data_IF_015669003157
#
_entry.id   IF_015669003157
#
_cell.length_a   1.000
_cell.length_b   1.000
_cell.length_c   1.000
_cell.angle_alpha   90.00
_cell.angle_beta   90.00
_cell.angle_gamma   90.00
#
_symmetry.space_group_name_H-M   'P 1'
#
loop_
_entity.id
_entity.type
_entity.pdbx_description
1 polymer ?
#
# COMPACT_ATOMS: atom_id res chain seq x y z
N UNK A 1 20.09 21.18 -13.05
CA UNK A 1 20.01 22.60 -14.34
C UNK A 1 18.64 23.16 -14.79
N UNK A 2 18.12 23.67 -13.53
CA UNK A 2 17.14 24.70 -13.75
C UNK A 2 15.36 24.48 -14.31
N UNK A 3 15.24 23.22 -14.60
CA UNK A 3 14.28 22.86 -14.91
C UNK A 3 13.56 21.51 -13.68
N UNK A 4 12.49 21.73 -13.43
CA UNK A 4 11.51 21.11 -12.54
C UNK A 4 10.97 20.04 -13.14
N UNK A 5 11.29 19.08 -14.07
CA UNK A 5 10.67 18.00 -14.50
C UNK A 5 11.40 16.76 -13.88
N UNK A 6 10.44 15.60 -14.18
CA UNK A 6 11.22 14.46 -13.70
C UNK A 6 9.91 13.59 -14.54
N UNK A 7 10.35 12.44 -14.75
CA UNK A 7 10.16 10.89 -14.91
C UNK A 7 10.75 9.79 -14.67
N UNK A 8 9.73 8.91 -14.16
CA UNK A 8 10.39 7.99 -13.34
C UNK A 8 9.59 6.63 -14.22
N UNK A 9 10.14 5.32 -14.29
CA UNK A 9 9.51 4.09 -14.35
C UNK A 9 9.65 2.96 -13.50
N UNK A 10 8.36 2.47 -13.53
CA UNK A 10 8.16 1.36 -12.24
C UNK A 10 7.60 -0.40 -12.70
N UNK A 11 7.50 -1.10 -12.54
CA UNK A 11 7.51 -2.09 -13.11
C UNK A 11 7.00 -3.23 -11.48
N UNK A 12 6.06 -3.59 -11.72
CA UNK A 12 4.98 -4.24 -10.27
C UNK A 12 4.82 -5.29 -10.34
N UNK A 13 4.25 -6.03 -10.05
CA UNK A 13 3.38 -7.73 -9.70
C UNK A 13 2.37 -7.71 -11.02
N UNK A 14 1.71 -6.65 -11.21
CA UNK A 14 0.30 -6.28 -11.90
C UNK A 14 -0.17 -5.23 -12.45
N UNK A 15 1.28 -4.12 -12.15
CA UNK A 15 1.37 -2.83 -12.85
C UNK A 15 2.74 -2.45 -13.74
N UNK A 16 2.63 -1.96 -14.80
CA UNK A 16 3.70 -0.75 -15.57
C UNK A 16 3.25 0.46 -15.22
N UNK A 17 4.16 1.42 -14.58
CA UNK A 17 3.65 2.72 -14.75
C UNK A 17 5.22 3.67 -15.20
N UNK A 18 4.73 4.68 -16.00
CA UNK A 18 5.43 6.23 -16.13
C UNK A 18 5.30 7.52 -15.58
N UNK A 19 5.42 7.37 -14.37
CA UNK A 19 5.00 8.61 -13.63
C UNK A 19 5.90 10.04 -13.99
N UNK A 20 5.33 10.85 -14.28
CA UNK A 20 5.62 12.05 -15.29
C UNK A 20 5.43 13.00 -13.99
N UNK A 21 6.09 14.07 -13.55
CA UNK A 21 6.08 15.25 -13.21
C UNK A 21 6.26 16.80 -13.23
N UNK A 22 5.90 17.97 -13.44
CA UNK A 22 6.71 19.19 -13.73
C UNK A 22 5.91 20.28 -13.36
N UNK A 23 6.38 21.64 -13.61
CA UNK A 23 5.60 22.60 -13.43
C UNK A 23 5.60 22.82 -14.58
N UNK A 24 3.94 23.73 -14.84
CA UNK A 24 3.33 24.03 -16.08
C UNK A 24 4.45 24.95 -17.26
N UNK A 25 5.71 25.41 -16.68
CA UNK A 25 6.77 25.88 -17.71
C UNK A 25 7.27 24.61 -18.14
N UNK A 26 7.59 23.57 -17.29
CA UNK A 26 8.38 22.53 -17.82
C UNK A 26 7.77 21.52 -18.00
N UNK A 27 6.44 21.60 -18.48
CA UNK A 27 5.60 20.49 -19.36
C UNK A 27 6.17 19.59 -20.32
N UNK A 28 6.70 20.10 -21.34
CA UNK A 28 6.95 19.61 -22.62
C UNK A 28 8.63 18.89 -22.26
N UNK A 29 8.97 19.32 -21.43
CA UNK A 29 10.70 18.38 -20.89
C UNK A 29 10.04 17.84 -20.12
N UNK A 30 9.14 17.42 -19.50
CA UNK A 30 8.44 16.14 -18.84
C UNK A 30 7.98 14.96 -20.17
N UNK A 31 7.67 15.80 -20.95
CA UNK A 31 6.73 14.92 -22.01
C UNK A 31 7.79 14.33 -22.81
N UNK A 32 8.98 15.22 -23.17
CA UNK A 32 10.04 14.77 -23.47
C UNK A 32 11.28 13.66 -22.98
N UNK A 33 11.12 13.78 -21.55
CA UNK A 33 11.54 12.62 -20.60
C UNK A 33 11.01 11.62 -20.82
N UNK A 34 9.44 11.86 -20.86
CA UNK A 34 8.58 10.40 -20.93
C UNK A 34 9.02 9.46 -22.22
N UNK A 35 8.66 10.38 -23.30
CA UNK A 35 8.96 9.72 -24.59
C UNK A 35 10.27 9.18 -24.72
N UNK A 36 11.71 9.60 -24.11
CA UNK A 36 12.74 9.08 -24.00
C UNK A 36 12.57 7.55 -23.18
N UNK A 37 11.99 7.38 -22.39
CA UNK A 37 11.55 6.19 -21.68
C UNK A 37 11.03 5.00 -22.21
N UNK A 38 10.14 5.57 -23.30
CA UNK A 38 9.58 4.41 -24.66
C UNK A 38 10.57 4.65 -25.33
N UNK A 39 11.48 5.42 -26.39
CA UNK A 39 12.12 4.87 -27.33
C UNK A 39 13.54 4.61 -27.14
N UNK A 40 14.05 5.25 -26.27
CA UNK A 40 15.56 5.83 -26.00
C UNK A 40 16.21 5.13 -24.63
N UNK A 41 15.50 4.39 -23.75
CA UNK A 41 16.34 4.00 -22.74
C UNK A 41 17.59 3.79 -22.68
N UNK A 42 18.25 3.92 -21.90
CA UNK A 42 19.84 4.37 -21.67
C UNK A 42 20.34 2.98 -20.33
N UNK A 43 20.87 2.17 -20.62
CA UNK A 43 21.49 1.20 -19.97
C UNK A 43 23.17 1.38 -19.89
N UNK A 44 23.33 2.19 -19.04
CA UNK A 44 24.99 2.40 -18.63
C UNK A 44 25.45 1.41 -18.13
N UNK A 45 26.76 0.66 -18.69
CA UNK A 45 27.22 0.00 -17.47
C UNK A 45 28.17 0.24 -16.20
N UNK A 46 28.86 0.70 -16.68
CA UNK A 46 29.81 1.95 -15.36
C UNK A 46 28.17 2.54 -14.38
N UNK A 47 27.57 3.07 -14.99
CA UNK A 47 26.26 3.78 -13.91
C UNK A 47 25.77 2.27 -12.84
N UNK A 48 25.05 0.83 -13.65
CA UNK A 48 24.74 -0.23 -13.52
C UNK A 48 26.41 -0.45 -12.22
N UNK A 49 26.81 -0.42 -12.46
CA UNK A 49 28.75 -0.97 -12.04
C UNK A 49 27.73 -0.60 -10.37
N UNK A 50 28.43 0.76 -10.12
CA UNK A 50 28.26 1.67 -8.92
C UNK A 50 26.83 1.44 -8.48
N UNK A 51 25.63 1.18 -9.01
CA UNK A 51 24.27 0.87 -8.58
C UNK A 51 24.31 -0.62 -7.66
N UNK A 52 25.09 -1.10 -8.58
CA UNK A 52 25.35 -2.74 -7.73
C UNK A 52 26.40 -2.49 -7.14
N UNK A 53 27.35 -2.10 -6.81
CA UNK A 53 28.54 -1.55 -5.75
C UNK A 53 27.70 -1.11 -4.27
N UNK A 54 26.88 0.08 -4.43
CA UNK A 54 26.31 0.61 -3.85
C UNK A 54 25.04 -0.54 -2.53
N UNK A 55 24.22 -1.23 -3.96
CA UNK A 55 23.25 -2.01 -3.07
C UNK A 55 23.71 -3.10 -2.32
N UNK A 56 24.91 -3.47 -2.81
CA UNK A 56 25.95 -4.48 -1.85
C UNK A 56 26.30 -4.14 -0.53
N UNK A 57 26.62 -2.69 -0.62
CA UNK A 57 27.05 -2.27 0.88
C UNK A 57 25.68 -1.88 1.81
N UNK A 58 24.49 -1.48 0.86
CA UNK A 58 23.27 -1.52 1.80
C UNK A 58 22.65 -2.46 2.35
N UNK A 59 22.51 -3.38 1.41
CA UNK A 59 22.57 -4.94 1.92
C UNK A 59 22.74 -5.80 3.40
N UNK A 60 24.29 -5.22 2.73
CA UNK A 60 25.23 -5.51 4.27
C UNK A 60 24.48 -4.66 5.67
N UNK A 61 24.94 -3.46 5.14
CA UNK A 61 24.16 -2.23 6.60
C UNK A 61 23.14 -2.60 7.32
N UNK A 62 21.83 -3.18 6.13
CA UNK A 62 20.90 -3.46 6.79
C UNK A 62 20.56 -5.21 7.54
N UNK A 63 21.66 -5.73 6.69
CA UNK A 63 21.62 -7.03 7.16
C UNK A 63 21.77 -7.04 9.11
N UNK A 64 20.49 -7.98 9.58
CA UNK A 64 20.50 -8.30 11.31
C UNK A 64 19.83 -7.01 11.81
N UNK A 65 19.75 -5.76 11.07
CA UNK A 65 18.78 -5.15 11.71
C UNK A 65 17.47 -5.38 12.15
N UNK A 66 16.76 -4.66 13.61
CA UNK A 66 15.73 -4.75 14.08
C UNK A 66 14.65 -4.63 13.14
N UNK A 67 14.50 -3.76 12.28
CA UNK A 67 13.56 -3.08 11.36
C UNK A 67 13.65 -4.01 10.44
N UNK A 68 14.37 -4.35 9.76
CA UNK A 68 14.68 -4.88 8.64
C UNK A 68 14.45 -6.87 8.78
N UNK A 69 14.76 -7.66 9.65
CA UNK A 69 13.99 -8.36 10.27
C UNK A 69 12.93 -8.64 10.72
N UNK A 70 12.02 -7.51 10.97
CA UNK A 70 10.73 -7.42 11.15
C UNK A 70 9.91 -7.30 9.74
N UNK A 71 10.59 -6.35 8.97
CA UNK A 71 10.04 -6.12 7.90
C UNK A 71 9.78 -7.54 6.84
N UNK A 72 11.39 -8.59 6.75
CA UNK A 72 11.08 -9.79 5.94
C UNK A 72 10.48 -10.98 6.80
N UNK A 73 10.59 -10.96 8.06
CA UNK A 73 9.47 -11.80 8.45
C UNK A 73 7.90 -11.81 8.21
N UNK A 74 7.83 -10.48 8.23
CA UNK A 74 6.17 -10.04 8.36
C UNK A 74 6.13 -10.30 6.67
N UNK A 75 6.74 -10.28 5.62
CA UNK A 75 6.50 -10.52 4.06
C UNK A 75 6.50 -11.69 3.88
N UNK A 76 7.65 -12.58 4.42
CA UNK A 76 7.58 -13.85 4.53
C UNK A 76 6.13 -14.58 5.07
N UNK A 77 5.73 -14.54 6.09
CA UNK A 77 5.08 -15.10 6.60
C UNK A 77 3.89 -14.12 6.23
N UNK A 78 3.30 -12.93 5.78
CA UNK A 78 2.05 -12.77 5.48
C UNK A 78 1.78 -13.79 3.64
N UNK A 79 2.83 -13.76 2.76
CA UNK A 79 2.46 -14.65 1.48
C UNK A 79 2.60 -16.01 1.95
N UNK A 80 2.59 -16.66 3.06
CA UNK A 80 2.80 -18.03 3.37
C UNK A 80 3.93 -18.77 2.52
N UNK A 81 5.04 -17.97 2.92
CA UNK A 81 6.20 -18.21 2.38
C UNK A 81 6.86 -18.64 0.77
N UNK A 82 5.99 -17.74 0.53
CA UNK A 82 6.18 -18.06 -1.16
C UNK A 82 7.44 -17.78 -1.92
N UNK A 83 7.58 -18.36 -2.62
CA UNK A 83 9.16 -18.00 -3.30
C UNK A 83 9.39 -16.89 -4.21
N UNK A 84 8.10 -16.46 -4.35
CA UNK A 84 7.72 -15.03 -4.86
C UNK A 84 8.01 -14.14 -4.04
N UNK A 85 7.89 -13.80 -2.73
CA UNK A 85 8.59 -13.00 -2.42
C UNK A 85 10.17 -13.07 -2.11
N UNK A 86 10.44 -11.69 -2.35
CA UNK A 86 11.79 -11.93 -2.69
C UNK A 86 12.44 -10.43 -1.38
N UNK A 87 13.71 -11.07 -0.82
CA UNK A 87 14.16 -10.40 0.28
C UNK A 87 15.32 -9.55 -0.54
N UNK A 88 15.22 -8.15 -0.06
CA UNK A 88 16.47 -7.43 -0.23
C UNK A 88 17.31 -8.02 0.58
N UNK A 89 18.81 -8.93 -0.59
CA UNK A 89 20.02 -9.27 0.41
C UNK A 89 21.40 -9.45 -0.60
N UNK A 90 22.32 -9.77 -0.56
CA UNK A 90 23.22 -9.73 -1.43
C UNK A 90 22.79 -10.86 -2.77
N UNK A 91 22.07 -11.74 -2.31
CA UNK A 91 21.78 -12.77 -3.38
C UNK A 91 20.91 -12.43 -4.48
N UNK A 92 19.50 -11.46 -4.05
CA UNK A 92 19.14 -10.66 -4.37
C UNK A 92 19.79 -9.67 -5.20
N UNK A 93 20.66 -9.27 -4.88
CA UNK A 93 21.48 -7.92 -5.64
C UNK A 93 22.19 -8.60 -7.02
N UNK A 94 22.63 -9.32 -6.99
CA UNK A 94 23.73 -10.58 -7.69
C UNK A 94 22.65 -11.37 -8.43
N UNK A 95 21.09 -10.82 -8.57
CA UNK A 95 20.31 -11.36 -9.54
C UNK A 95 20.78 -10.16 -10.77
N UNK A 96 20.41 -9.00 -10.26
CA UNK A 96 19.84 -7.38 -10.74
C UNK A 96 21.31 -7.44 -11.71
N UNK A 97 21.52 -8.38 -13.05
CA UNK A 97 22.43 -7.69 -14.03
C UNK A 97 21.73 -6.99 -15.19
N UNK A 98 22.73 -6.41 -15.68
CA UNK A 98 22.15 -5.45 -16.57
C UNK A 98 21.28 -5.82 -17.42
N UNK A 99 21.87 -7.37 -18.17
CA UNK A 99 21.26 -7.90 -19.09
C UNK A 99 19.47 -8.20 -18.98
N UNK A 100 19.73 -8.70 -17.64
CA UNK A 100 18.03 -8.80 -16.93
C UNK A 100 17.34 -7.93 -17.18
N UNK A 101 18.05 -6.64 -16.60
CA UNK A 101 16.81 -5.17 -16.53
C UNK A 101 16.75 -4.54 -17.60
N UNK A 102 17.58 -4.66 -18.33
CA UNK A 102 17.59 -4.01 -19.88
C UNK A 102 15.90 -5.22 -20.59
N UNK A 103 16.32 -6.34 -20.69
CA UNK A 103 15.36 -7.54 -20.90
C UNK A 103 13.84 -6.93 -20.53
N UNK A 104 14.07 -6.88 -18.91
CA UNK A 104 12.76 -6.51 -18.44
C UNK A 104 12.18 -5.53 -19.25
N UNK A 105 12.86 -4.52 -19.20
CA UNK A 105 12.67 -3.13 -19.29
C UNK A 105 11.83 -3.01 -20.57
N UNK A 106 12.46 -3.65 -21.66
CA UNK A 106 12.32 -3.73 -23.18
C UNK A 106 10.92 -4.44 -23.43
N UNK A 107 10.72 -5.70 -22.59
CA UNK A 107 9.27 -6.52 -22.77
C UNK A 107 8.46 -5.89 -21.85
N UNK A 108 8.56 -4.93 -21.29
CA UNK A 108 7.55 -4.22 -20.23
C UNK A 108 6.99 -3.06 -21.15
N UNK A 109 8.35 -2.26 -21.30
CA UNK A 109 8.16 -0.79 -21.68
C UNK A 109 8.15 -0.54 -23.00
N UNK A 110 8.01 -1.42 -24.10
CA UNK A 110 8.18 -1.38 -25.25
C UNK A 110 6.69 -1.01 -26.21
N UNK A 111 5.46 -1.22 -25.81
CA UNK A 111 4.33 -0.91 -26.07
C UNK A 111 3.39 0.07 -25.77
N UNK A 112 3.20 1.46 -26.14
CA UNK A 112 2.27 2.33 -25.68
C UNK A 112 0.49 2.21 -26.06
N UNK A 113 0.56 1.30 -27.09
CA UNK A 113 -1.16 0.84 -27.01
C UNK A 113 -1.55 -0.52 -25.67
N UNK A 114 -0.01 -0.61 -25.04
CA UNK A 114 -0.92 -1.10 -24.01
C UNK A 114 -1.29 0.18 -22.53
N UNK A 115 -0.93 1.31 -22.66
CA UNK A 115 -0.91 2.16 -21.49
C UNK A 115 -2.04 3.16 -21.97
N UNK A 116 -2.85 3.47 -20.28
CA UNK A 116 -3.45 4.53 -20.68
C UNK A 116 -2.62 5.87 -19.83
N UNK A 117 -2.78 6.42 -20.77
CA UNK A 117 -1.87 8.37 -20.39
C UNK A 117 -3.00 9.36 -19.17
N UNK A 118 -2.61 9.44 -18.00
CA UNK A 118 -3.74 10.56 -17.23
C UNK A 118 -2.52 11.73 -17.05
N UNK A 119 -3.11 12.83 -17.48
CA UNK A 119 -2.45 14.44 -17.47
C UNK A 119 -3.42 15.11 -16.32
N UNK A 120 -2.99 15.66 -15.29
CA UNK A 120 -3.49 16.21 -14.27
C UNK A 120 -2.84 17.40 -14.22
N UNK A 121 -3.48 18.26 -13.59
CA UNK A 121 -2.48 19.69 -13.26
C UNK A 121 -3.01 21.12 -13.86
N UNK A 122 -2.11 21.88 -13.40
CA UNK A 122 -2.38 23.82 -14.38
C UNK A 122 -2.04 23.58 -15.29
N UNK A 123 -2.59 22.81 -16.57
CA UNK A 123 -1.74 22.63 -17.70
C UNK A 123 -3.40 22.71 -19.10
N UNK A 124 -3.15 24.33 -20.00
CA UNK A 124 -3.89 24.03 -20.82
C UNK A 124 -4.52 23.01 -21.85
N UNK A 125 -5.61 23.08 -22.38
CA UNK A 125 -6.41 21.92 -23.06
C UNK A 125 -5.35 21.48 -23.99
N UNK A 126 -5.73 22.58 -24.92
CA UNK A 126 -5.09 22.50 -26.34
C UNK A 126 -3.18 22.61 -26.47
N UNK A 127 -2.73 22.85 -25.24
CA UNK A 127 -1.25 22.48 -24.93
C UNK A 127 -0.85 21.44 -24.44
N UNK A 128 -1.87 20.23 -23.42
CA UNK A 128 -1.83 19.31 -23.58
C UNK A 128 -1.71 18.05 -24.54
N UNK A 129 -2.67 19.09 -25.53
CA UNK A 129 -3.42 17.59 -26.78
C UNK A 129 -2.14 17.91 -27.63
N UNK A 130 -1.48 19.22 -28.09
CA UNK A 130 -0.25 19.24 -28.98
C UNK A 130 0.67 18.59 -28.33
N UNK A 131 1.11 18.15 -27.12
CA UNK A 131 2.08 17.60 -26.44
C UNK A 131 1.43 16.39 -26.17
N UNK A 132 0.63 15.86 -26.31
CA UNK A 132 -0.28 14.22 -26.27
C UNK A 132 0.11 13.61 -28.11
N UNK A 133 -0.31 14.49 -28.95
CA UNK A 133 -0.28 14.19 -30.15
C UNK A 133 1.14 14.17 -30.32
N UNK A 134 2.17 15.19 -30.07
CA UNK A 134 3.61 14.84 -30.24
C UNK A 134 4.95 14.08 -29.84
N UNK A 135 4.00 13.69 -28.56
CA UNK A 135 5.10 12.67 -27.85
C UNK A 135 4.53 11.23 -27.12
N UNK A 136 2.96 11.13 -27.27
CA UNK A 136 2.07 9.87 -27.30
C UNK A 136 1.54 9.30 -27.98
N UNK A 137 1.34 10.24 -29.09
CA UNK A 137 0.70 9.70 -30.42
C UNK A 137 1.82 9.12 -31.13
N UNK A 138 3.55 9.51 -31.13
CA UNK A 138 4.18 9.12 -31.80
C UNK A 138 5.15 7.88 -31.93
N UNK A 139 4.42 7.35 -30.29
CA UNK A 139 5.24 6.66 -29.26
C UNK A 139 5.00 4.77 -30.03
N UNK A 140 5.83 3.98 -30.24
CA UNK A 140 5.39 2.25 -30.77
C UNK A 140 4.20 1.91 -30.33
N UNK A 141 3.30 1.06 -31.16
CA UNK A 141 2.06 0.46 -31.03
C UNK A 141 1.95 -0.99 -31.47
N UNK A 142 2.14 -1.58 -30.62
CA UNK A 142 2.56 -3.21 -31.14
C UNK A 142 1.16 -3.69 -30.90
N UNK A 143 0.00 -3.37 -30.42
CA UNK A 143 -1.43 -3.87 -29.92
C UNK A 143 -1.14 -5.06 -29.18
N UNK A 144 -0.13 -5.04 -28.32
CA UNK A 144 -0.27 -6.36 -27.25
C UNK A 144 -1.60 -5.92 -26.34
N UNK A 145 -2.11 -7.25 -25.93
CA UNK A 145 -3.12 -7.47 -25.09
C UNK A 145 -2.63 -8.15 -23.70
N UNK A 146 -2.14 -7.22 -22.96
CA UNK A 146 -1.65 -8.12 -21.77
C UNK A 146 -2.77 -8.14 -20.66
N UNK A 147 -2.37 -9.06 -20.08
CA UNK A 147 -3.66 -9.40 -18.86
C UNK A 147 -2.95 -9.68 -17.68
N UNK A 148 -3.04 -9.00 -16.05
CA UNK A 148 -2.19 -9.66 -15.18
C UNK A 148 -2.70 -10.95 -14.92
N UNK A 149 -1.99 -12.02 -14.10
CA UNK A 149 -2.34 -12.90 -13.70
C UNK A 149 -1.99 -12.93 -11.91
N UNK A 150 -2.98 -13.53 -11.69
CA UNK A 150 -2.92 -14.60 -10.24
C UNK A 150 -2.13 -15.25 -10.02
N UNK A 151 -0.85 -14.82 -9.44
CA UNK A 151 -0.40 -15.86 -9.02
C UNK A 151 -0.44 -16.75 -7.80
N UNK A 152 -0.92 -16.75 -7.35
CA UNK A 152 -2.18 -17.37 -5.83
C UNK A 152 -1.09 -17.27 -4.74
N UNK A 153 -0.28 -15.80 -4.32
CA UNK A 153 0.31 -15.71 -3.28
C UNK A 153 -0.85 -14.91 -2.18
N UNK A 154 -0.87 -16.07 -1.59
CA UNK A 154 -1.80 -15.75 0.05
C UNK A 154 -1.40 -15.67 1.10
N UNK A 155 -2.42 -14.89 2.16
CA UNK A 155 -1.77 -15.45 3.48
C UNK A 155 -2.13 -16.79 3.86
N UNK A 156 -1.24 -17.17 4.96
CA UNK A 156 -1.48 -18.67 5.24
C UNK A 156 -2.90 -18.73 6.19
N UNK A 157 -3.59 -20.10 5.99
CA UNK A 157 -4.82 -20.19 6.54
C UNK A 157 -5.17 -20.54 7.88
N UNK A 158 -6.14 -20.10 8.67
CA UNK A 158 -6.18 -20.20 9.88
C UNK A 158 -5.29 -18.89 10.65
N UNK A 159 -4.57 -19.28 11.69
CA UNK A 159 -3.99 -18.75 12.92
C UNK A 159 -2.41 -19.02 12.79
N UNK A 160 -1.37 -17.88 12.58
CA UNK A 160 -0.37 -18.13 12.88
C UNK A 160 0.10 -17.33 13.82
N UNK A 161 0.98 -17.77 15.00
CA UNK A 161 1.41 -17.10 15.94
C UNK A 161 2.56 -17.51 15.95
N UNK A 162 3.66 -16.17 16.62
CA UNK A 162 4.87 -16.24 16.44
C UNK A 162 5.43 -15.21 17.46
N UNK A 163 6.42 -15.51 18.08
CA UNK A 163 7.36 -14.70 19.27
C UNK A 163 9.00 -14.65 18.25
N UNK A 164 9.45 -13.74 17.69
CA UNK A 164 10.79 -12.98 17.10
C UNK A 164 11.56 -12.70 18.17
N UNK A 165 13.02 -13.38 18.24
CA UNK A 165 13.46 -12.39 18.83
C UNK A 165 14.46 -11.79 17.92
N UNK A 166 14.98 -9.79 18.62
CA UNK A 166 15.85 -9.39 17.42
C UNK A 166 16.91 -8.68 18.16
N UNK A 167 17.42 -8.33 17.34
CA UNK A 167 18.85 -7.35 18.41
C UNK A 167 18.44 -5.84 18.51
N UNK A 168 17.74 -5.81 19.38
CA UNK A 168 16.99 -4.67 19.63
C UNK A 168 18.19 -4.11 20.75
N UNK A 169 19.03 -2.59 20.44
CA UNK A 169 19.00 -1.75 21.69
C UNK A 169 18.29 -1.18 22.70
N UNK A 170 16.89 -0.68 22.88
CA UNK A 170 16.24 -0.77 23.75
C UNK A 170 15.43 -1.43 23.59
N UNK A 171 15.05 -2.35 25.33
CA UNK A 171 14.21 -3.32 25.44
C UNK A 171 12.29 -2.57 25.20
N UNK A 172 11.98 -2.89 23.99
CA UNK A 172 10.98 -2.89 23.50
C UNK A 172 10.46 -4.00 22.58
N UNK A 173 8.81 -4.43 23.30
CA UNK A 173 8.34 -5.26 21.91
C UNK A 173 7.19 -4.69 21.13
N UNK A 174 7.40 -5.21 20.05
CA UNK A 174 6.57 -5.11 18.92
C UNK A 174 5.69 -5.75 18.46
N UNK A 175 4.22 -5.49 18.88
CA UNK A 175 3.28 -6.74 18.59
C UNK A 175 2.06 -5.84 17.28
N UNK A 176 2.16 -7.27 16.43
CA UNK A 176 1.29 -7.22 14.97
C UNK A 176 0.41 -8.39 15.15
N UNK A 177 -0.57 -7.78 14.86
CA UNK A 177 -2.05 -8.69 14.60
C UNK A 177 -2.25 -8.55 13.33
N UNK A 178 -2.48 -9.21 12.14
CA UNK A 178 -3.04 -9.24 10.75
C UNK A 178 -3.82 -9.57 10.75
N UNK A 179 -5.26 -9.42 10.58
CA UNK A 179 -6.47 -10.21 9.88
C UNK A 179 -6.64 -9.86 8.57
N UNK A 180 -6.46 -11.17 7.50
CA UNK A 180 -6.64 -11.17 6.18
C UNK A 180 -8.05 -12.35 5.74
N UNK A 181 -8.66 -11.47 5.04
CA UNK A 181 -10.04 -12.29 4.65
C UNK A 181 -10.57 -12.11 3.15
N UNK A 182 -10.40 -13.26 2.39
CA UNK A 182 -10.63 -13.13 1.59
C UNK A 182 -12.38 -13.23 1.12
N UNK A 183 -12.70 -11.70 0.65
CA UNK A 183 -14.61 -11.83 0.54
C UNK A 183 -14.94 -11.13 -0.86
N UNK A 184 -16.05 -10.94 -1.13
CA UNK A 184 -16.67 -10.28 -2.20
C UNK A 184 -16.44 -8.14 -2.06
N UNK A 185 -16.01 -8.19 -2.85
CA UNK A 185 -15.23 -6.35 -3.03
C UNK A 185 -16.44 -5.27 -3.19
N UNK A 186 -17.04 -4.88 -2.22
CA UNK A 186 -18.18 -3.99 -2.29
C UNK A 186 -17.26 -2.57 -1.99
N UNK A 187 -17.84 -1.47 -2.75
CA UNK A 187 -17.04 0.39 -2.07
C UNK A 187 -17.69 0.34 -0.50
N UNK A 188 -18.64 0.14 -0.28
CA UNK A 188 -19.54 0.22 1.18
C UNK A 188 -18.43 -0.82 1.95
N UNK A 189 -18.50 -1.23 1.87
CA UNK A 189 -17.60 -2.30 2.70
C UNK A 189 -15.76 -2.01 2.79
N UNK A 190 -15.20 -1.49 1.48
CA UNK A 190 -13.89 -0.43 1.41
C UNK A 190 -14.14 0.13 2.83
N UNK A 191 -15.12 1.22 2.49
CA UNK A 191 -15.14 2.26 3.40
C UNK A 191 -15.26 1.91 4.77
N UNK A 192 -16.44 1.11 5.05
CA UNK A 192 -16.54 0.29 6.46
C UNK A 192 -15.28 -0.37 7.28
N UNK A 193 -14.35 -0.74 6.32
CA UNK A 193 -13.38 -1.47 6.97
C UNK A 193 -12.26 -0.09 7.49
N UNK A 194 -11.90 0.78 6.70
CA UNK A 194 -11.39 1.67 7.04
C UNK A 194 -11.85 2.57 8.48
N UNK A 195 -13.61 2.85 8.06
CA UNK A 195 -14.35 3.58 9.60
C UNK A 195 -13.66 2.23 10.77
N UNK A 196 -13.93 1.34 10.82
CA UNK A 196 -14.38 0.31 11.41
C UNK A 196 -12.27 0.44 12.42
N UNK A 197 -11.26 0.25 11.27
CA UNK A 197 -9.96 0.28 11.92
C UNK A 197 -9.60 2.10 12.45
N UNK A 198 -10.13 3.20 12.18
CA UNK A 198 -9.90 4.32 12.74
C UNK A 198 -10.95 4.63 14.25
N UNK A 199 -11.86 3.92 14.19
CA UNK A 199 -12.36 3.34 15.37
C UNK A 199 -12.03 2.40 16.42
N UNK A 200 -11.44 1.81 15.97
CA UNK A 200 -10.19 0.68 17.06
C UNK A 200 -9.58 1.11 17.06
N UNK A 201 -8.82 1.87 16.63
CA UNK A 201 -7.23 3.21 16.56
C UNK A 201 -7.89 4.21 18.36
N UNK A 202 -9.20 4.52 17.95
CA UNK A 202 -9.27 5.27 18.64
C UNK A 202 -10.28 4.57 20.34
N UNK A 203 -10.34 3.78 20.59
CA UNK A 203 -10.58 2.50 21.02
C UNK A 203 -9.31 1.83 22.04
N UNK A 204 -8.08 1.62 21.39
CA UNK A 204 -6.76 0.99 21.84
C UNK A 204 -6.23 1.88 22.32
N UNK A 205 -5.95 3.30 21.49
CA UNK A 205 -5.95 4.68 22.15
C UNK A 205 -6.05 4.87 23.43
N UNK A 206 -7.48 4.76 23.58
CA UNK A 206 -8.19 4.95 25.16
C UNK A 206 -7.72 3.82 26.05
N UNK A 207 -7.64 2.66 25.79
CA UNK A 207 -7.89 1.38 26.60
C UNK A 207 -6.50 1.10 26.71
N UNK A 208 -5.35 0.87 25.85
CA UNK A 208 -4.13 0.27 26.04
C UNK A 208 -3.01 1.67 26.24
N UNK A 209 -3.37 2.74 25.99
CA UNK A 209 -1.99 3.53 26.19
C UNK A 209 -2.74 4.28 27.42
N UNK A 210 -3.64 5.01 27.65
CA UNK A 210 -4.38 5.92 28.61
C UNK A 210 -4.67 5.05 29.80
N UNK A 211 -5.38 4.04 29.72
CA UNK A 211 -5.72 3.34 31.14
C UNK A 211 -4.76 2.30 31.76
N UNK A 212 -3.64 1.44 30.96
CA UNK A 212 -3.04 0.34 31.43
C UNK A 212 -1.39 1.30 31.10
N UNK A 213 -1.35 2.40 30.38
CA UNK A 213 -0.01 3.33 30.18
C UNK A 213 1.24 2.21 29.84
N UNK A 214 0.26 1.70 28.95
CA UNK A 214 1.33 0.27 28.28
C UNK A 214 2.09 0.09 26.87
N UNK A 215 1.76 1.56 26.08
CA UNK A 215 2.61 1.71 25.08
C UNK A 215 2.79 2.88 24.82
N UNK A 216 3.42 3.24 23.72
CA UNK A 216 3.56 5.15 23.16
C UNK A 216 2.37 5.45 22.72
N UNK A 217 1.54 4.76 21.27
CA UNK A 217 0.91 4.41 20.66
C UNK A 217 0.28 2.92 19.69
N UNK A 218 -0.74 3.23 19.24
CA UNK A 218 -1.68 1.65 19.07
C UNK A 218 -1.95 2.34 17.68
N UNK A 219 -1.55 1.77 16.07
CA UNK A 219 -2.20 1.80 14.88
C UNK A 219 -3.14 0.88 14.56
N UNK A 220 -4.26 1.36 13.97
CA UNK A 220 -4.90 0.44 13.05
C UNK A 220 -5.31 0.84 12.00
N UNK A 221 -5.00 -0.18 10.35
CA UNK A 221 -5.61 0.54 9.47
C UNK A 221 -6.49 -0.57 9.06
N UNK A 222 -7.66 -0.21 8.41
CA UNK A 222 -8.23 -0.90 7.48
C UNK A 222 -7.98 -1.13 5.91
N UNK A 223 -8.25 -2.03 5.65
CA UNK A 223 -7.82 -2.10 3.63
C UNK A 223 -8.73 -3.12 3.35
N UNK A 224 -9.10 -2.62 1.96
CA UNK A 224 -9.77 -3.49 0.65
C UNK A 224 -8.75 -3.87 -0.31
N UNK A 225 -8.94 -4.76 -1.15
CA UNK A 225 -8.33 -5.00 -2.59
C UNK A 225 -9.71 -5.25 -3.50
N UNK A 226 -9.03 -5.14 -4.79
CA UNK A 226 -9.72 -6.04 -5.90
C UNK A 226 -8.69 -7.10 -6.50
N UNK A 227 -7.48 -6.69 -6.57
CA UNK A 227 -6.63 -7.12 -7.53
C UNK A 227 -5.43 -7.78 -6.34
N UNK A 228 -4.80 -8.51 -6.95
CA UNK A 228 -5.11 -9.87 -7.60
C UNK A 228 -5.85 -10.33 -7.25
N UNK A 229 -6.72 -10.59 -6.57
CA UNK A 229 -8.08 -10.98 -5.58
C UNK A 229 -8.86 -9.97 -4.65
N UNK A 230 -9.99 -10.59 -4.20
CA UNK A 230 -10.74 -9.61 -3.70
C UNK A 230 -10.50 -9.95 -1.87
N UNK A 231 -9.89 -8.77 -1.20
CA UNK A 231 -9.27 -8.74 -0.02
C UNK A 231 -9.38 -7.59 0.89
N UNK A 232 -9.74 -8.26 2.20
CA UNK A 232 -9.81 -7.37 3.07
C UNK A 232 -8.77 -7.45 4.42
N UNK A 233 -8.22 -6.52 4.76
CA UNK A 233 -7.12 -6.72 6.05
C UNK A 233 -7.82 -5.65 6.56
N UNK A 234 -7.10 -6.04 7.77
CA UNK A 234 -6.97 -5.49 9.34
C UNK A 234 -5.85 -5.45 9.96
N UNK A 235 -4.77 -4.67 9.95
CA UNK A 235 -3.48 -4.22 10.43
C UNK A 235 -3.29 -3.76 11.85
N UNK A 236 -2.98 -4.17 12.80
CA UNK A 236 -2.93 -3.57 14.17
C UNK A 236 -1.73 -3.82 14.91
N UNK A 237 -0.71 -2.43 15.40
CA UNK A 237 0.31 -2.89 15.65
C UNK A 237 0.22 -1.64 16.67
N UNK A 238 1.20 -2.17 17.78
CA UNK A 238 1.94 -1.52 18.81
C UNK A 238 2.83 -1.62 19.22
N UNK A 239 4.11 -0.95 20.33
CA UNK A 239 5.15 -0.83 21.28
C UNK A 239 4.56 -1.29 22.08
N UNK A 240 5.55 -1.54 23.12
CA UNK A 240 5.51 -1.85 24.60
C UNK A 240 6.75 -2.26 25.36
N UNK A 241 6.83 -2.27 26.69
CA UNK A 241 7.81 -3.18 27.16
C UNK A 241 8.04 -4.43 27.16
N UNK A 242 8.90 -5.13 26.97
CA UNK A 242 8.45 -6.97 26.75
C UNK A 242 7.92 -7.39 28.01
N UNK A 243 7.51 -7.12 29.15
CA UNK A 243 6.92 -7.69 29.96
C UNK A 243 5.38 -7.68 29.69
N UNK A 244 5.06 -6.56 29.12
CA UNK A 244 4.08 -6.61 28.74
C UNK A 244 2.95 -6.98 27.89
N UNK A 245 3.83 -7.43 27.14
CA UNK A 245 3.49 -7.76 25.30
C UNK A 245 2.09 -8.96 25.34
N UNK A 246 2.65 -9.72 26.29
CA UNK A 246 1.54 -11.09 26.40
C UNK A 246 0.37 -10.42 27.00
N UNK A 247 0.39 -9.33 28.12
CA UNK A 247 -0.73 -8.82 28.65
C UNK A 247 -1.71 -8.00 27.88
N UNK A 248 -0.83 -6.96 27.04
CA UNK A 248 -1.74 -6.40 26.20
C UNK A 248 -2.37 -6.87 24.82
N UNK A 249 -1.45 -7.57 24.19
CA UNK A 249 -2.16 -8.17 23.02
C UNK A 249 -3.90 -9.13 23.38
N UNK A 250 -4.05 -9.50 24.01
CA UNK A 250 -5.25 -9.81 24.23
C UNK A 250 -6.35 -8.72 24.30
N UNK A 251 -6.01 -8.01 24.87
CA UNK A 251 -7.00 -6.27 24.46
C UNK A 251 -7.08 -5.98 23.25
N UNK A 252 -6.56 -6.31 22.23
CA UNK A 252 -6.85 -5.98 20.65
C UNK A 252 -7.89 -7.25 20.33
N UNK A 253 -7.98 -8.14 20.97
CA UNK A 253 -9.45 -9.24 20.58
C UNK A 253 -10.29 -8.91 21.30
N UNK A 254 -10.09 -8.38 22.80
CA UNK A 254 -11.66 -7.91 23.40
C UNK A 254 -11.95 -6.45 23.14
N UNK A 255 -11.44 -5.74 22.26
CA UNK A 255 -12.20 -4.37 21.68
C UNK A 255 -12.72 -5.45 20.21
N UNK A 256 -11.95 -6.82 19.20
CA UNK A 256 -12.73 -7.04 18.50
C UNK A 256 -13.83 -7.58 18.72
N UNK A 257 -13.91 -8.53 19.43
CA UNK A 257 -15.35 -9.29 20.45
C UNK A 257 -16.12 -8.41 21.24
N UNK A 258 -15.77 -7.12 21.39
CA UNK A 258 -16.44 -5.96 21.94
C UNK A 258 -17.47 -5.10 20.83
N UNK A 259 -16.83 -4.94 19.67
CA UNK A 259 -17.67 -4.42 18.74
C UNK A 259 -18.41 -5.69 18.11
N UNK A 260 -18.06 -6.66 17.76
CA UNK A 260 -18.65 -8.05 17.51
C UNK A 260 -19.61 -7.81 18.02
N UNK A 261 -19.98 -7.73 19.37
CA UNK A 261 -21.15 -8.16 20.61
C UNK A 261 -22.13 -7.17 20.76
N UNK A 262 -21.39 -5.59 20.63
CA UNK A 262 -22.43 -4.27 21.14
C UNK A 262 -22.15 -3.48 20.14
N UNK A 263 -21.10 -3.52 18.86
CA UNK A 263 -21.17 -2.71 18.16
C UNK A 263 -20.56 -1.69 18.20
N UNK A 264 -20.88 -0.29 17.20
CA UNK A 264 -20.09 1.07 17.79
C UNK A 264 -21.12 1.84 18.09
N UNK A 265 -20.89 3.19 18.87
CA UNK A 265 -21.58 3.67 19.26
C UNK A 265 -21.81 4.84 18.05
N UNK A 266 -23.26 5.74 18.20
CA UNK A 266 -23.56 7.05 17.01
C UNK A 266 -22.25 8.15 17.24
N UNK A 267 -21.81 8.41 18.34
CA UNK A 267 -20.85 9.14 18.79
C UNK A 267 -19.60 8.45 17.65
N UNK A 268 -18.60 7.84 18.53
CA UNK A 268 -17.78 6.93 17.28
C UNK A 268 -17.95 7.52 16.09
N UNK A 269 -18.58 6.77 15.52
CA UNK A 269 -19.27 6.52 14.01
C UNK A 269 -18.91 8.05 13.56
N UNK A 270 -19.64 8.96 14.09
CA UNK A 270 -20.40 10.25 13.86
C UNK A 270 -18.63 11.16 13.55
N UNK A 271 -18.10 10.66 14.95
CA UNK A 271 -16.52 11.46 15.04
C UNK A 271 -15.57 11.21 13.47
N UNK A 272 -15.92 9.71 13.35
CA UNK A 272 -14.92 9.32 12.08
C UNK A 272 -15.47 9.36 10.54
N UNK A 273 -16.82 9.41 10.46
CA UNK A 273 -17.17 9.91 9.14
C UNK A 273 -17.36 11.50 8.84
N UNK A 274 -17.01 12.34 9.96
CA UNK A 274 -16.86 13.75 10.09
C UNK A 274 -15.77 13.99 9.56
N UNK A 275 -14.42 13.28 9.96
CA UNK A 275 -13.00 13.36 9.69
C UNK A 275 -12.84 12.70 8.51
N UNK A 276 -13.39 11.57 7.84
CA UNK A 276 -13.05 11.29 6.77
C UNK A 276 -13.93 12.21 5.51
N UNK A 277 -14.51 12.54 5.75
CA UNK A 277 -15.41 13.83 4.60
C UNK A 277 -14.62 14.90 4.74
N UNK A 278 -14.43 15.40 5.49
CA UNK A 278 -13.39 16.47 5.61
C UNK A 278 -11.94 15.92 4.84
N UNK A 279 -11.86 14.87 5.25
CA UNK A 279 -10.34 14.69 4.35
C UNK A 279 -10.27 14.35 3.06
N UNK A 280 -11.45 13.82 2.29
CA UNK A 280 -11.91 13.86 1.18
C UNK A 280 -11.78 15.32 0.79
N UNK A 281 -12.62 15.82 1.19
CA UNK A 281 -12.69 17.42 0.54
C UNK A 281 -11.32 18.11 0.41
N UNK A 282 -10.75 18.07 1.89
CA UNK A 282 -9.25 18.53 1.45
C UNK A 282 -8.74 18.17 0.42
N UNK A 283 -8.43 16.72 -0.18
CA UNK A 283 -7.72 16.37 -0.95
C UNK A 283 -8.35 16.71 -2.03
N UNK A 284 -9.45 16.94 -2.30
CA UNK A 284 -9.83 17.71 -4.10
C UNK A 284 -8.93 19.05 -4.10
N UNK A 285 -7.87 19.52 -3.37
CA UNK A 285 -7.02 20.46 -4.07
C UNK A 285 -6.03 20.05 -4.17
N UNK A 286 -5.83 18.35 -4.00
CA UNK A 286 -4.30 18.35 -4.67
C UNK A 286 -4.74 17.36 -5.91
N UNK A 287 -3.86 17.62 -6.93
CA UNK A 287 -3.74 16.85 -8.30
C UNK A 287 -3.96 15.13 -7.87
N UNK A 288 -3.09 14.60 -7.22
CA UNK A 288 -3.21 13.15 -6.67
C UNK A 288 -4.69 12.74 -6.51
N UNK A 289 -5.49 13.37 -6.31
CA UNK A 289 -6.59 13.10 -5.70
C UNK A 289 -7.14 13.06 -7.06
N UNK A 290 -7.54 14.01 -7.68
CA UNK A 290 -7.58 13.87 -9.53
C UNK A 290 -6.93 12.74 -10.45
N UNK A 291 -6.00 12.32 -10.20
CA UNK A 291 -5.09 11.57 -10.77
C UNK A 291 -6.22 9.75 -10.13
N UNK A 292 -5.61 9.93 -8.96
CA UNK A 292 -6.53 8.50 -8.46
C UNK A 292 -7.86 8.18 -8.89
N UNK A 293 -9.40 9.37 -9.12
CA UNK A 293 -10.23 9.39 -9.63
C UNK A 293 -9.92 9.06 -11.22
N UNK A 294 -9.06 10.03 -11.81
CA UNK A 294 -9.23 9.28 -13.19
C UNK A 294 -9.03 7.63 -13.33
N UNK A 295 -7.38 7.70 -12.57
CA UNK A 295 -7.18 5.96 -12.86
C UNK A 295 -8.32 5.04 -12.50
N UNK A 296 -9.22 5.42 -11.50
CA UNK A 296 -10.27 4.23 -10.32
C UNK A 296 -11.23 4.49 -11.46
N UNK A 297 -11.82 5.09 -12.08
CA UNK A 297 -12.82 5.55 -12.98
C UNK A 297 -12.43 4.48 -14.26
N UNK A 298 -11.62 4.72 -14.90
CA UNK A 298 -10.88 3.99 -15.91
C UNK A 298 -10.69 2.51 -15.51
N UNK A 299 -10.41 2.29 -14.39
CA UNK A 299 -10.38 0.64 -13.85
C UNK A 299 -11.48 0.05 -13.49
N UNK A 300 -12.23 0.41 -13.36
CA UNK A 300 -13.24 0.14 -12.38
C UNK A 300 -14.81 0.48 -13.12
N UNK A 301 -14.97 1.49 -13.48
CA UNK A 301 -16.30 2.48 -13.91
C UNK A 301 -16.68 3.24 -12.75
N UNK A 302 -15.99 3.37 -11.35
CA UNK A 302 -16.28 4.18 -9.88
C UNK A 302 -15.72 5.62 -10.13
N UNK A 303 -16.11 6.65 -10.35
CA UNK A 303 -15.82 7.90 -10.28
C UNK A 303 -16.47 8.16 -8.37
N UNK A 304 -15.22 7.91 -7.90
CA UNK A 304 -14.67 8.85 -6.74
C UNK A 304 -14.98 10.28 -6.35
N UNK A 305 -15.30 11.19 -7.29
CA UNK A 305 -16.19 11.93 -6.95
C UNK A 305 -17.19 12.44 -7.33
N UNK A 306 -18.01 11.69 -7.69
CA UNK A 306 -19.63 11.32 -7.54
C UNK A 306 -19.76 10.90 -6.06
N UNK A 307 -20.32 12.29 -5.69
CA UNK A 307 -20.69 11.86 -3.85
C UNK A 307 -21.45 10.66 -3.55
N UNK A 308 -22.42 9.90 -4.66
CA UNK A 308 -22.92 8.68 -4.27
C UNK A 308 -22.22 7.54 -4.05
N UNK A 309 -20.98 7.79 -4.26
CA UNK A 309 -19.93 6.71 -4.91
C UNK A 309 -18.84 7.24 -3.55
N UNK A 310 -18.49 8.06 -2.99
CA UNK A 310 -18.17 8.61 -1.58
C UNK A 310 -18.56 9.53 -0.41
N UNK A 311 -19.15 10.24 -0.93
CA UNK A 311 -19.86 11.78 0.80
C UNK A 311 -21.13 10.88 1.12
N UNK A 312 -22.30 10.09 0.15
CA UNK A 312 -23.34 10.02 0.61
C UNK A 312 -23.36 8.90 0.96
N UNK A 313 -22.25 8.04 0.47
CA UNK A 313 -22.32 6.30 1.09
C UNK A 313 -21.55 6.36 2.22
N UNK A 314 -20.36 7.02 2.28
CA UNK A 314 -19.74 7.18 3.95
C UNK A 314 -20.76 7.76 4.95
N UNK A 315 -21.46 8.97 4.61
CA UNK A 315 -22.79 8.94 5.66
C UNK A 315 -23.81 8.40 5.50
N UNK A 316 -24.28 7.59 4.51
CA UNK A 316 -25.20 6.43 4.48
C UNK A 316 -24.76 5.38 6.09
N UNK A 317 -23.33 5.05 6.19
CA UNK A 317 -23.02 4.04 7.36
C UNK A 317 -23.76 4.54 8.25
N UNK A 318 -24.02 3.05 9.12
CA UNK A 318 -24.75 3.37 10.20
C UNK A 318 -24.13 2.52 11.14
N UNK A 319 -24.20 2.56 12.49
CA UNK A 319 -23.45 1.70 13.51
C UNK A 319 -23.51 -0.01 13.20
N UNK A 320 -25.34 -0.29 13.14
CA UNK A 320 -25.44 -1.50 12.27
C UNK A 320 -24.66 -2.02 11.21
N UNK A 321 -24.57 -1.49 10.37
CA UNK A 321 -23.65 -1.74 8.98
C UNK A 321 -22.15 -2.28 9.59
N UNK A 322 -21.56 -1.27 10.66
CA UNK A 322 -20.33 -1.76 10.68
C UNK A 322 -20.16 -3.00 11.69
N UNK A 323 -21.20 -2.79 12.69
CA UNK A 323 -21.12 -4.38 13.55
C UNK A 323 -21.20 -5.26 12.53
N UNK A 324 -22.53 -5.55 11.82
CA UNK A 324 -22.72 -6.63 10.77
C UNK A 324 -21.30 -6.60 9.70
N UNK A 325 -20.21 -5.39 9.22
CA UNK A 325 -19.11 -5.84 8.78
C UNK A 325 -18.29 -6.62 9.47
N UNK A 326 -18.47 -5.95 10.87
CA UNK A 326 -17.09 -6.65 11.94
C UNK A 326 -17.53 -7.97 11.98
N UNK A 327 -18.41 -8.53 12.24
CA UNK A 327 -18.89 -9.87 12.64
C UNK A 327 -18.88 -10.64 11.40
N UNK A 328 -19.02 -10.17 10.17
CA UNK A 328 -18.75 -11.03 8.60
C UNK A 328 -17.17 -11.17 8.40
N UNK A 329 -16.60 -9.81 8.50
CA UNK A 329 -14.90 -9.98 8.37
C UNK A 329 -14.54 -11.00 9.19
N UNK A 330 -14.38 -10.62 10.86
CA UNK A 330 -13.50 -11.27 11.93
C UNK A 330 -13.82 -13.05 12.27
N UNK A 331 -14.95 -13.32 12.13
CA UNK A 331 -16.00 -14.51 12.16
C UNK A 331 -14.67 -15.38 11.92
N UNK A 332 -13.91 -15.55 10.32
CA UNK A 332 -13.69 -15.98 9.29
C UNK A 332 -12.34 -16.09 9.15
N UNK A 333 -11.22 -14.88 9.35
CA UNK A 333 -10.81 -14.05 9.12
C UNK A 333 -8.89 -15.28 9.49
N UNK A 334 -8.50 -15.37 7.94
CA UNK A 334 -6.96 -15.68 8.81
C UNK A 334 -6.28 -14.78 9.70
N UNK A 335 -5.52 -15.20 10.69
CA UNK A 335 -5.31 -14.25 11.07
C UNK A 335 -3.21 -14.22 11.32
N UNK A 336 -2.29 -13.32 11.72
CA UNK A 336 -1.23 -13.63 11.43
C UNK A 336 -0.98 -12.72 13.20
N UNK A 337 -0.03 -13.21 14.03
CA UNK A 337 -0.01 -12.90 15.35
C UNK A 337 1.49 -12.88 15.78
N UNK A 338 2.02 -12.08 15.85
CA UNK A 338 3.51 -12.01 15.47
C UNK A 338 3.80 -10.96 17.33
N UNK A 339 4.72 -11.23 17.90
CA UNK A 339 5.59 -10.54 18.89
C UNK A 339 6.98 -10.45 18.29
N UNK A 340 7.52 -9.26 18.08
CA UNK A 340 8.90 -9.19 18.17
C UNK A 340 9.24 -8.96 19.54
N UNK A 341 10.13 -8.90 19.92
CA UNK A 341 11.03 -9.02 21.27
C UNK A 341 12.60 -8.89 20.99
N UNK A 342 13.54 -8.04 21.93
CA UNK A 342 14.29 -8.07 22.44
C UNK A 342 14.96 -9.68 22.31
N UNK A 343 16.22 -10.00 21.99
CA UNK A 343 16.96 -11.25 22.38
C UNK A 343 17.41 -11.04 23.94
N UNK A 344 16.98 -12.46 24.59
CA UNK A 344 17.64 -12.46 25.99
C UNK A 344 19.12 -12.25 25.64
N UNK A 345 19.77 -11.55 26.81
CA UNK A 345 21.15 -11.37 27.21
C UNK A 345 21.69 -12.86 27.74
#
# INVERSE_FOLDING_TARGET
TGKKAGCEVSISGLYENVNGSSTPKDFETMMQLMYLRFMEPRFDTLAHKVIIERNHIYAKQIAGQPQTIMRDSLSLISANYSPRVQLFNDAYVDRLTLDRIEKAYRDRICDASDFTFFIVGNVDKDTARVMAQKYIGSLPSLYRNEKWVDRQVRAPKGKVEKNIEIPLEVPKSTVIVLFNREMKYTLKEAYTINILGNILTNRYTKTIREEQGGTYGVGVSGSASREPYNNYNMYMTFECDPEKANELKPLLYKEVDNIIREGVTEEELSKVVKNTLKEAEQSKQHNAYWLTTLVTYYKTGVNLNDPKNMETLVASIQPKDVQKFAKKFFKDADVIDLIFSPQQK
#
